data_IF_731040783082
#
_entry.id   IF_731040783082
#
_cell.length_a   1.000
_cell.length_b   1.000
_cell.length_c   1.000
_cell.angle_alpha   90.00
_cell.angle_beta   90.00
_cell.angle_gamma   90.00
#
_symmetry.space_group_name_H-M   'P 1'
#
loop_
_entity.id
_entity.type
_entity.pdbx_description
1 polymer ?
#
# COMPACT_ATOMS: atom_id res chain seq x y z
N UNK A 1 -2.13 14.06 16.60
CA UNK A 1 -1.72 12.32 16.45
C UNK A 1 -1.54 12.30 14.46
N UNK A 2 -0.55 11.23 14.33
CA UNK A 2 -0.75 11.25 12.72
C UNK A 2 -1.88 10.31 12.38
N UNK A 3 -2.12 10.19 11.17
CA UNK A 3 -3.00 9.69 10.56
C UNK A 3 -2.79 8.02 10.01
N UNK A 4 -1.62 8.42 9.48
CA UNK A 4 -0.90 7.21 9.32
C UNK A 4 -0.26 6.49 10.17
N UNK A 5 -0.05 6.97 11.22
CA UNK A 5 0.49 5.78 12.59
C UNK A 5 -0.78 5.79 13.05
N UNK A 6 -1.79 5.93 13.04
CA UNK A 6 -3.22 5.36 13.44
C UNK A 6 -3.52 4.02 12.29
N UNK A 7 -3.15 4.05 11.11
CA UNK A 7 -3.31 2.90 10.08
C UNK A 7 -2.75 1.80 10.42
N UNK A 8 -1.28 2.18 11.26
CA UNK A 8 -0.39 1.07 11.63
C UNK A 8 -0.59 0.40 12.97
N UNK A 9 -1.26 1.32 14.01
CA UNK A 9 -1.37 0.71 14.87
C UNK A 9 -3.19 0.05 14.90
N UNK A 10 -3.94 0.07 13.83
CA UNK A 10 -4.94 -0.35 13.58
C UNK A 10 -4.53 -1.89 13.68
N UNK A 11 -3.48 -2.38 13.05
CA UNK A 11 -3.30 -4.20 13.59
C UNK A 11 -3.32 -4.32 14.92
N UNK A 12 -2.95 -3.58 15.99
CA UNK A 12 -3.10 -4.01 17.15
C UNK A 12 -4.46 -4.47 18.12
N UNK A 13 -5.57 -4.18 17.32
CA UNK A 13 -6.72 -5.07 17.07
C UNK A 13 -6.69 -6.65 16.94
N UNK A 14 -5.63 -7.05 15.76
CA UNK A 14 -5.33 -7.86 15.42
C UNK A 14 -4.89 -9.27 16.08
N UNK A 15 -3.80 -8.52 16.38
CA UNK A 15 -2.56 -9.01 16.97
C UNK A 15 -1.11 -7.72 17.85
N UNK A 16 -0.89 -8.23 19.50
CA UNK A 16 0.61 -7.44 19.65
C UNK A 16 1.25 -7.56 18.98
N UNK A 17 1.40 -5.78 18.47
CA UNK A 17 3.12 -5.42 17.67
C UNK A 17 4.15 -5.97 18.14
N UNK A 18 5.02 -6.62 17.31
CA UNK A 18 6.42 -7.32 17.67
C UNK A 18 7.19 -6.31 17.28
N UNK A 19 8.22 -5.63 17.91
CA UNK A 19 9.09 -4.98 17.00
C UNK A 19 10.83 -5.81 17.27
N UNK A 20 11.53 -5.54 15.87
CA UNK A 20 11.29 -4.92 15.09
C UNK A 20 10.16 -5.07 14.25
N UNK A 21 9.54 -3.95 13.61
CA UNK A 21 8.30 -4.01 12.93
C UNK A 21 8.76 -3.13 11.76
N UNK A 22 7.95 -3.79 10.31
CA UNK A 22 7.47 -3.42 9.24
C UNK A 22 6.69 -2.91 8.59
N UNK A 23 6.13 -1.70 8.12
CA UNK A 23 4.49 -1.71 7.85
C UNK A 23 5.29 -0.96 6.74
N UNK A 24 3.49 -2.12 5.91
CA UNK A 24 3.56 -1.83 3.97
C UNK A 24 2.06 -0.59 4.22
N UNK A 25 2.62 0.51 4.42
CA UNK A 25 1.09 1.45 4.61
C UNK A 25 0.80 2.34 3.15
N UNK A 26 -0.53 1.83 2.95
CA UNK A 26 -0.71 2.08 1.16
C UNK A 26 -2.22 2.44 1.50
N UNK A 27 -2.75 3.94 1.33
CA UNK A 27 -3.74 4.41 1.33
C UNK A 27 -4.19 4.81 -0.27
N UNK A 28 -5.24 5.94 -0.37
CA UNK A 28 -5.29 6.45 -1.75
C UNK A 28 -4.02 7.15 -1.48
N UNK A 29 -3.43 8.26 -0.82
CA UNK A 29 -2.55 9.33 -0.87
C UNK A 29 -1.22 8.68 -0.66
N UNK A 30 -1.32 7.46 -0.07
CA UNK A 30 0.21 7.18 0.66
C UNK A 30 0.50 5.81 -0.08
N UNK A 31 1.73 5.37 0.25
CA UNK A 31 2.18 4.11 -0.36
C UNK A 31 3.89 4.45 0.00
N UNK A 32 4.32 3.98 1.67
CA UNK A 32 5.16 3.79 2.35
C UNK A 32 6.06 2.58 2.48
N UNK A 33 7.08 2.40 3.23
CA UNK A 33 7.58 1.12 4.20
C UNK A 33 8.31 1.58 5.11
N UNK A 34 7.35 1.98 6.43
CA UNK A 34 7.63 2.36 7.61
C UNK A 34 8.83 1.52 8.65
N UNK A 35 9.64 1.45 8.67
CA UNK A 35 10.31 0.52 9.85
C UNK A 35 10.57 1.07 11.04
N UNK A 36 9.84 0.30 12.03
CA UNK A 36 9.63 0.78 13.78
C UNK A 36 10.35 -0.18 14.63
N UNK A 37 11.87 0.41 14.72
CA UNK A 37 12.49 -0.31 16.42
C UNK A 37 11.49 -0.64 17.44
N UNK A 38 11.05 0.65 17.97
CA UNK A 38 9.57 0.48 19.13
C UNK A 38 8.86 1.29 19.06
N UNK A 39 7.49 1.08 19.44
CA UNK A 39 6.60 1.69 19.75
C UNK A 39 6.23 2.74 19.46
N UNK A 40 7.97 3.72 19.15
CA UNK A 40 7.22 4.99 19.00
C UNK A 40 8.32 5.67 18.26
N UNK A 41 9.19 4.79 17.44
CA UNK A 41 10.07 5.28 16.44
C UNK A 41 9.67 4.99 14.90
N UNK A 42 9.25 5.82 13.98
CA UNK A 42 8.79 5.62 12.90
C UNK A 42 9.72 6.30 11.54
N UNK A 43 10.35 5.38 10.96
CA UNK A 43 11.45 5.25 9.77
C UNK A 43 11.06 4.95 8.69
N UNK A 44 10.37 6.50 7.80
CA UNK A 44 10.32 5.76 6.17
C UNK A 44 11.44 5.88 5.70
N UNK A 45 11.44 4.11 5.07
CA UNK A 45 12.61 3.62 4.41
C UNK A 45 12.41 3.71 2.96
N UNK A 46 11.09 3.82 2.52
CA UNK A 46 10.83 3.83 1.42
C UNK A 46 9.43 4.37 0.60
N UNK A 47 9.58 5.21 0.23
CA UNK A 47 8.04 6.21 -0.48
C UNK A 47 8.02 5.89 -1.64
N UNK A 48 6.61 6.27 -2.59
CA UNK A 48 6.60 6.94 -3.80
C UNK A 48 6.96 7.95 -4.27
N UNK A 49 7.64 8.22 -5.24
CA UNK A 49 8.11 9.00 -5.94
C UNK A 49 6.93 10.25 -6.95
N UNK A 50 6.22 9.42 -7.01
CA UNK A 50 5.06 10.14 -7.99
C UNK A 50 3.71 9.84 -7.22
N UNK A 51 3.14 8.64 -7.83
CA UNK A 51 1.69 8.49 -7.66
C UNK A 51 1.51 7.57 -6.38
N UNK A 52 0.74 7.53 -5.51
CA UNK A 52 0.54 6.20 -4.63
C UNK A 52 -0.41 5.19 -5.58
N UNK A 53 -0.35 3.90 -4.67
CA UNK A 53 -0.62 2.64 -6.07
C UNK A 53 -2.00 2.86 -5.51
N UNK A 54 -2.92 3.33 -4.81
CA UNK A 54 -4.28 3.90 -4.70
C UNK A 54 -4.64 4.54 -6.05
N UNK A 55 -4.03 5.99 -5.68
CA UNK A 55 -4.29 6.98 -6.79
C UNK A 55 -4.09 6.39 -8.18
N UNK A 56 -3.21 5.24 -8.74
CA UNK A 56 -2.67 4.27 -9.97
C UNK A 56 -3.89 3.15 -10.56
N UNK A 57 -4.98 3.26 -9.07
CA UNK A 57 -5.59 2.31 -9.67
C UNK A 57 -6.72 3.15 -10.23
N UNK A 58 -6.92 4.47 -9.19
CA UNK A 58 -8.56 5.18 -9.20
C UNK A 58 -8.27 5.71 -10.85
N UNK A 59 -6.85 6.33 -11.31
CA UNK A 59 -6.64 6.85 -12.79
C UNK A 59 -6.19 5.47 -13.85
N UNK A 60 -5.85 4.04 -13.21
CA UNK A 60 -6.32 3.28 -14.47
C UNK A 60 -8.29 3.00 -14.46
N UNK A 61 -8.91 2.62 -13.09
CA UNK A 61 -9.94 2.79 -13.37
C UNK A 61 -10.94 3.79 -14.55
N UNK A 62 -10.29 4.34 -13.80
CA UNK A 62 -10.93 5.90 -14.79
C UNK A 62 -10.25 5.92 -16.72
N UNK A 63 -9.22 5.47 -17.19
CA UNK A 63 -8.80 4.93 -18.39
C UNK A 63 -9.78 4.05 -19.33
N UNK A 64 -10.05 2.90 -17.86
CA UNK A 64 -10.87 1.77 -18.07
C UNK A 64 -12.39 1.95 -18.84
N UNK A 65 -13.08 3.36 -18.23
CA UNK A 65 -14.21 3.98 -18.40
C UNK A 65 -15.16 3.09 -17.27
N UNK A 66 -14.37 2.77 -16.08
CA UNK A 66 -14.97 1.39 -14.96
C UNK A 66 -15.93 1.78 -14.03
N UNK A 67 -15.06 3.52 -13.64
CA UNK A 67 -15.87 3.84 -12.36
C UNK A 67 -15.15 4.80 -11.55
N UNK A 68 -15.54 4.79 -10.12
CA UNK A 68 -14.75 5.30 -8.81
C UNK A 68 -15.85 4.85 -7.73
N UNK A 69 -15.15 4.13 -6.55
CA UNK A 69 -13.52 3.93 -6.32
C UNK A 69 -12.99 2.98 -7.66
N UNK A 70 -12.16 3.21 -8.02
CA UNK A 70 -10.92 2.41 -8.85
C UNK A 70 -10.39 1.15 -8.06
N UNK A 71 -10.38 1.45 -6.61
CA UNK A 71 -9.67 0.15 -6.16
C UNK A 71 -10.25 -1.55 -6.63
N UNK A 72 -11.26 -1.34 -5.25
CA UNK A 72 -12.36 -2.11 -5.94
C UNK A 72 -12.74 -3.11 -7.02
N UNK A 73 -13.13 -2.16 -8.21
CA UNK A 73 -13.44 -2.31 -9.37
C UNK A 73 -12.26 -3.43 -10.56
N UNK A 74 -11.22 -2.54 -10.31
CA UNK A 74 -10.45 -3.20 -10.75
C UNK A 74 -9.66 -4.30 -10.18
N UNK A 75 -9.65 -4.59 -8.68
CA UNK A 75 -9.26 -5.76 -7.97
C UNK A 75 -10.56 -7.28 -8.60
N UNK A 76 -12.04 -6.44 -8.62
CA UNK A 76 -12.96 -7.42 -9.09
C UNK A 76 -13.02 -7.70 -10.53
N UNK A 77 -12.38 -7.08 -11.64
CA UNK A 77 -12.10 -6.76 -12.84
C UNK A 77 -11.26 -8.40 -13.48
N UNK A 78 -9.85 -7.68 -12.52
CA UNK A 78 -8.54 -8.68 -12.64
C UNK A 78 -9.04 -9.82 -12.24
N UNK A 79 -9.71 -10.22 -12.00
CA UNK A 79 -10.02 -11.49 -11.12
C UNK A 79 -10.13 -12.78 -11.95
N UNK A 80 -11.25 -11.60 -13.31
CA UNK A 80 -11.59 -12.21 -14.48
C UNK A 80 -10.72 -12.32 -15.61
N UNK A 81 -10.22 -11.25 -15.96
CA UNK A 81 -9.09 -11.12 -16.34
C UNK A 81 -7.81 -12.21 -16.86
N UNK A 82 -7.44 -12.36 -17.64
CA UNK A 82 -6.07 -13.36 -18.23
C UNK A 82 -4.86 -13.13 -18.50
N UNK A 83 -3.38 -13.50 -18.01
CA UNK A 83 -2.47 -13.37 -18.68
C UNK A 83 -1.94 -12.97 -19.95
N UNK A 84 -2.91 -12.06 -20.58
CA UNK A 84 -3.03 -11.64 -22.14
C UNK A 84 -1.63 -10.32 -22.66
N UNK A 85 -1.89 -9.19 -21.59
CA UNK A 85 -1.52 -7.79 -21.86
C UNK A 85 -0.22 -8.38 -20.72
N UNK A 86 1.09 -7.37 -21.00
CA UNK A 86 2.03 -7.41 -20.16
C UNK A 86 2.11 -5.76 -20.37
N UNK A 87 2.58 -4.82 -18.89
CA UNK A 87 2.84 -3.32 -18.77
C UNK A 87 4.25 -3.54 -18.44
N UNK A 88 4.72 -2.20 -18.75
CA UNK A 88 6.87 -2.33 -17.82
C UNK A 88 6.63 -2.14 -16.60
N UNK A 89 7.14 -3.08 -15.94
CA UNK A 89 7.93 -2.70 -14.39
C UNK A 89 8.33 -1.54 -14.52
N UNK A 90 7.92 -0.54 -13.16
CA UNK A 90 8.50 1.18 -12.96
C UNK A 90 9.40 0.42 -12.40
N UNK A 91 10.46 1.37 -13.03
CA UNK A 91 11.94 1.81 -12.26
C UNK A 91 12.20 2.67 -11.30
N UNK A 92 12.74 2.74 -10.16
CA UNK A 92 12.84 3.26 -9.28
C UNK A 92 14.42 3.53 -8.21
N UNK A 93 14.95 3.96 -8.36
CA UNK A 93 16.36 4.68 -8.25
C UNK A 93 16.41 4.30 -6.59
N UNK A 94 15.74 4.33 -5.26
CA UNK A 94 15.52 3.51 -4.11
C UNK A 94 15.37 2.65 -4.10
N UNK A 95 16.48 1.91 -3.27
CA UNK A 95 16.39 -0.26 -3.14
C UNK A 95 14.77 -0.16 -2.68
N UNK A 96 13.69 0.43 -1.87
CA UNK A 96 13.25 0.36 -1.51
C UNK A 96 11.77 1.46 -1.64
N UNK A 97 12.06 2.49 -3.12
CA UNK A 97 11.09 3.49 -3.15
C UNK A 97 10.40 2.20 -4.52
N UNK A 98 9.30 3.24 -4.25
CA UNK A 98 7.52 2.94 -5.49
C UNK A 98 7.88 4.16 -6.40
N UNK A 99 7.00 3.96 -7.65
CA UNK A 99 6.17 4.38 -8.87
C UNK A 99 5.52 4.12 -9.60
N UNK A 100 4.18 4.45 -9.84
CA UNK A 100 2.80 3.81 -10.13
C UNK A 100 2.85 4.64 -11.49
N UNK A 101 2.83 6.02 -11.66
CA UNK A 101 2.73 7.37 -12.50
C UNK A 101 2.78 6.54 -14.07
N UNK A 102 3.74 6.30 -14.57
CA UNK A 102 3.84 5.72 -15.68
C UNK A 102 3.20 4.32 -16.20
N UNK A 103 2.57 4.06 -15.04
CA UNK A 103 1.64 2.80 -15.57
C UNK A 103 -0.29 3.00 -15.92
N UNK A 104 0.12 4.27 -15.58
CA UNK A 104 -1.66 4.98 -16.23
C UNK A 104 -0.90 5.28 -17.95
N UNK A 105 -0.01 5.81 -18.04
CA UNK A 105 1.07 6.14 -19.66
C UNK A 105 0.69 5.14 -19.99
N UNK A 106 1.40 3.34 -19.43
CA UNK A 106 1.47 2.22 -20.12
C UNK A 106 0.31 1.65 -20.59
N UNK A 107 -1.04 1.47 -19.43
CA UNK A 107 -1.80 1.36 -20.06
C UNK A 107 -2.75 1.93 -21.14
N UNK A 108 -2.81 3.59 -21.31
CA UNK A 108 -3.13 4.25 -22.22
C UNK A 108 -2.45 3.64 -23.91
N UNK A 109 -1.32 3.60 -23.61
CA UNK A 109 -0.36 3.19 -24.65
C UNK A 109 -0.63 1.93 -25.39
N UNK A 110 -0.75 0.78 -24.25
CA UNK A 110 -1.44 -0.53 -24.67
C UNK A 110 -2.94 -0.35 -25.57
N UNK A 111 -3.74 0.22 -24.79
CA UNK A 111 -5.27 0.47 -25.73
C UNK A 111 -5.17 1.05 -27.22
N UNK A 112 -4.00 2.36 -27.15
CA UNK A 112 -4.12 3.10 -28.37
C UNK A 112 -3.63 2.25 -29.68
N UNK A 113 -2.53 1.34 -29.07
CA UNK A 113 -1.74 0.11 -29.88
C UNK A 113 -2.50 -0.94 -30.27
N UNK A 114 -3.69 -1.79 -29.88
CA UNK A 114 -4.82 -2.50 -30.25
C UNK A 114 -5.34 -2.14 -30.95
N UNK A 115 -6.05 -1.04 -30.22
CA UNK A 115 -7.21 -0.41 -31.57
C UNK A 115 -6.58 -0.12 -32.72
N UNK A 116 -5.26 0.52 -32.96
CA UNK A 116 -4.42 0.50 -33.66
C UNK A 116 -4.33 -0.61 -34.73
N UNK A 117 -4.16 -2.15 -34.15
CA UNK A 117 -4.21 -2.90 -35.19
C UNK A 117 -5.58 -3.72 -35.30
N UNK A 118 -6.66 -3.02 -34.96
CA UNK A 118 -7.76 -3.54 -34.92
C UNK A 118 -8.36 -4.56 -34.43
N UNK A 119 -7.65 -4.86 -33.13
CA UNK A 119 -8.19 -4.90 -31.96
C UNK A 119 -9.25 -4.80 -31.08
N UNK A 120 -9.73 -5.36 -30.77
CA UNK A 120 -10.81 -4.83 -29.63
C UNK A 120 -10.06 -5.13 -28.33
N UNK A 121 -10.33 -4.14 -27.09
CA UNK A 121 -9.50 -4.69 -25.70
C UNK A 121 -10.29 -5.16 -24.94
N UNK A 122 -9.81 -6.54 -24.12
CA UNK A 122 -10.59 -7.24 -23.15
C UNK A 122 -10.23 -5.94 -21.91
N UNK A 123 -11.11 -5.58 -21.05
CA UNK A 123 -10.85 -4.71 -20.01
C UNK A 123 -10.13 -5.24 -18.94
N UNK A 124 -10.95 -6.55 -18.69
CA UNK A 124 -10.53 -7.31 -17.53
C UNK A 124 -8.83 -7.83 -17.41
N UNK A 125 -8.58 -8.12 -18.81
CA UNK A 125 -7.16 -8.80 -19.22
C UNK A 125 -6.13 -7.01 -18.75
N UNK A 126 -6.78 -6.26 -19.06
CA UNK A 126 -5.76 -5.11 -19.12
C UNK A 126 -5.63 -4.39 -17.37
N UNK A 127 -6.91 -4.81 -16.58
CA UNK A 127 -7.09 -4.88 -14.99
C UNK A 127 -5.99 -5.71 -14.33
N UNK A 128 -6.05 -6.91 -15.29
CA UNK A 128 -5.08 -7.92 -14.74
C UNK A 128 -3.26 -7.35 -14.65
N UNK A 129 -3.21 -7.41 -15.74
CA UNK A 129 -1.52 -6.42 -16.47
C UNK A 129 -1.33 -5.43 -15.52
N UNK A 130 -2.56 -4.50 -15.41
CA UNK A 130 -2.05 -3.62 -14.39
C UNK A 130 -1.85 -4.13 -12.75
N UNK A 131 -2.75 -4.91 -12.59
CA UNK A 131 -2.65 -5.33 -10.75
C UNK A 131 -1.50 -5.61 -10.75
N UNK A 132 -1.61 -6.82 -11.23
CA UNK A 132 0.30 -8.07 -11.64
C UNK A 132 1.44 -7.11 -11.33
N UNK A 133 1.76 -6.27 -11.99
CA UNK A 133 2.86 -4.85 -12.79
C UNK A 133 2.25 -4.36 -11.24
N UNK A 134 1.34 -3.59 -10.69
CA UNK A 134 1.59 -3.03 -9.66
C UNK A 134 2.00 -3.58 -8.48
N UNK A 135 1.22 -4.99 -7.98
CA UNK A 135 1.34 -5.57 -6.90
C UNK A 135 2.61 -5.99 -7.20
N UNK A 136 3.45 -6.71 -8.11
CA UNK A 136 4.34 -6.94 -8.03
C UNK A 136 5.27 -6.45 -7.55
N UNK A 137 5.84 -5.06 -8.47
CA UNK A 137 6.43 -4.26 -7.94
C UNK A 137 6.64 -3.62 -6.19
N UNK A 138 4.78 -3.77 -5.45
CA UNK A 138 4.99 -3.06 -4.12
C UNK A 138 5.44 -4.36 -3.61
N UNK A 139 5.07 -5.85 -3.71
CA UNK A 139 5.04 -7.22 -2.97
C UNK A 139 6.86 -7.09 -3.03
N UNK A 140 7.65 -6.87 -4.29
CA UNK A 140 9.08 -7.52 -4.29
C UNK A 140 9.84 -6.38 -3.81
N UNK A 141 9.34 -5.29 -3.41
CA UNK A 141 9.93 -4.28 -2.71
C UNK A 141 9.93 -4.44 -1.21
N UNK A 142 8.49 -4.51 -0.68
CA UNK A 142 8.34 -5.14 0.53
C UNK A 142 9.26 -6.24 1.05
N UNK A 143 9.30 -7.29 0.11
CA UNK A 143 9.93 -8.43 0.67
C UNK A 143 11.57 -8.44 0.40
N UNK A 144 12.50 -7.59 -0.35
CA UNK A 144 13.66 -7.07 -0.24
C UNK A 144 13.74 -6.46 0.99
N UNK A 145 12.80 -5.65 1.82
CA UNK A 145 13.02 -4.86 3.03
C UNK A 145 12.56 -5.69 4.09
N UNK A 146 11.90 -7.11 3.60
CA UNK A 146 12.04 -7.82 4.82
C UNK A 146 13.55 -8.91 5.15
N UNK A 147 13.67 -9.47 3.56
CA UNK A 147 15.20 -10.09 3.52
C UNK A 147 16.46 -9.40 4.31
N UNK A 148 16.55 -8.43 4.03
CA UNK A 148 17.61 -6.93 4.48
C UNK A 148 17.09 -6.90 5.97
N UNK A 149 15.84 -6.44 6.47
CA UNK A 149 16.13 -5.79 7.99
C UNK A 149 15.58 -6.98 8.79
N UNK A 150 15.15 -8.40 8.38
CA UNK A 150 14.60 -8.91 9.11
C UNK A 150 13.70 -9.23 10.41
N UNK A 151 12.68 -8.35 9.49
CA UNK A 151 11.86 -7.41 10.84
C UNK A 151 11.14 -8.60 11.81
N UNK A 152 10.46 -8.76 13.12
CA UNK A 152 9.82 -9.40 13.73
C UNK A 152 8.40 -10.07 13.13
N UNK A 153 8.18 -8.43 12.54
CA UNK A 153 6.92 -8.64 12.57
C UNK A 153 6.58 -7.86 10.67
N UNK A 154 5.53 -8.41 9.62
CA UNK A 154 5.76 -7.21 8.38
C UNK A 154 3.89 -6.84 9.37
N UNK A 155 3.44 -5.92 8.75
CA UNK A 155 2.31 -5.32 8.41
C UNK A 155 1.40 -4.86 7.36
N UNK A 156 0.14 -4.99 7.14
CA UNK A 156 -0.17 -4.01 5.64
C UNK A 156 -1.42 -3.00 6.82
N UNK A 157 -1.12 -1.85 6.50
CA UNK A 157 -1.88 -0.84 6.47
C UNK A 157 -2.21 0.24 5.54
N UNK A 158 -3.30 0.51 5.98
CA UNK A 158 -4.58 1.57 4.70
C UNK A 158 -5.34 0.83 4.36
N UNK A 159 -6.10 1.88 3.58
CA UNK A 159 -7.15 1.23 2.53
C UNK A 159 -6.96 -0.04 1.50
N UNK A 160 -5.62 0.24 0.79
CA UNK A 160 -5.03 -0.48 -0.40
C UNK A 160 -4.99 -2.27 0.28
N UNK A 161 -4.67 -2.40 1.74
CA UNK A 161 -4.93 -3.66 2.27
C UNK A 161 -6.03 -4.33 1.81
N UNK A 162 -7.26 -3.59 1.51
CA UNK A 162 -8.19 -4.09 1.23
C UNK A 162 -8.39 -5.17 0.15
N UNK A 163 -7.32 -4.90 -1.46
CA UNK A 163 -6.95 -5.85 -2.07
C UNK A 163 -7.17 -7.09 -2.00
N UNK A 164 -7.52 -7.94 -2.53
CA UNK A 164 -7.85 -9.57 -2.43
C UNK A 164 -6.34 -10.15 -2.89
N UNK A 165 -6.13 -10.29 -3.93
CA UNK A 165 -4.98 -10.01 -4.73
C UNK A 165 -3.88 -9.59 -4.32
N UNK A 166 -3.23 -8.91 -3.42
CA UNK A 166 -2.18 -8.19 -2.25
C UNK A 166 -2.47 -9.41 -1.41
N UNK A 167 -3.55 -9.18 -0.45
CA UNK A 167 -3.10 -9.84 0.25
C UNK A 167 -3.00 -11.80 0.63
N UNK A 168 -3.26 -12.40 -1.11
CA UNK A 168 -3.12 -13.58 -1.56
C UNK A 168 -1.73 -13.44 -1.42
N UNK A 169 -1.05 -12.65 -2.45
CA UNK A 169 0.68 -12.86 -2.88
C UNK A 169 1.52 -12.34 -1.85
N UNK A 170 0.99 -11.36 -0.28
CA UNK A 170 1.51 -11.32 0.55
C UNK A 170 1.56 -12.87 1.37
N UNK A 171 0.41 -13.20 1.54
CA UNK A 171 0.33 -15.02 2.50
C UNK A 171 1.26 -15.64 1.60
N UNK A 172 0.96 -15.84 0.46
CA UNK A 172 1.84 -16.59 -0.21
C UNK A 172 3.65 -16.84 0.07
N UNK A 173 3.93 -15.32 -0.52
CA UNK A 173 5.71 -14.93 -0.49
C UNK A 173 5.84 -15.20 1.07
N UNK A 174 4.98 -14.60 1.86
CA UNK A 174 5.34 -14.39 3.54
C UNK A 174 6.03 -15.89 3.91
N UNK A 175 5.58 -16.87 3.47
CA UNK A 175 5.48 -18.09 3.91
C UNK A 175 7.60 -18.69 3.64
N UNK A 176 8.18 -17.67 2.95
CA UNK A 176 9.82 -17.83 2.78
C UNK A 176 10.35 -17.33 4.04
N UNK A 177 9.86 -16.84 4.76
CA UNK A 177 10.08 -15.58 5.71
C UNK A 177 9.61 -16.08 7.46
N UNK A 178 9.46 -17.52 7.52
CA UNK A 178 9.55 -17.98 9.33
C UNK A 178 9.25 -17.28 10.09
N UNK A 179 10.48 -16.51 10.46
CA UNK A 179 10.97 -15.82 11.34
C UNK A 179 10.03 -14.12 11.77
N UNK A 180 9.52 -14.02 10.37
CA UNK A 180 8.70 -12.68 10.36
C UNK A 180 6.88 -13.07 10.28
N UNK A 181 6.50 -12.27 11.37
CA UNK A 181 4.99 -12.28 11.69
C UNK A 181 4.13 -11.56 10.83
N UNK A 182 3.59 -12.02 9.45
CA UNK A 182 2.70 -11.30 8.99
C UNK A 182 1.20 -11.18 9.35
N UNK A 183 0.87 -9.69 9.49
CA UNK A 183 -0.23 -9.48 10.02
C UNK A 183 -0.91 -8.37 8.71
N UNK A 184 -2.54 -9.27 8.41
CA UNK A 184 -3.17 -8.48 7.63
C UNK A 184 -4.36 -7.81 8.28
N UNK A 185 -4.63 -7.00 8.41
CA UNK A 185 -5.52 -6.43 9.50
C UNK A 185 -6.90 -6.80 8.85
N UNK A 186 -8.37 -6.98 9.39
CA UNK A 186 -9.32 -7.43 8.70
C UNK A 186 -10.27 -6.23 7.74
N UNK A 187 -10.88 -6.08 6.91
CA UNK A 187 -11.64 -5.06 6.11
C UNK A 187 -11.91 -3.98 7.22
N UNK A 188 -12.42 -4.01 8.41
CA UNK A 188 -12.68 -3.07 8.77
C UNK A 188 -12.05 -2.51 9.65
N UNK A 189 -10.54 -2.64 9.83
CA UNK A 189 -9.42 -2.05 10.59
C UNK A 189 -8.50 -0.74 8.82
N UNK A 190 -9.02 -1.77 7.76
CA UNK A 190 -8.37 -0.88 6.34
C UNK A 190 -8.87 0.17 6.10
N UNK A 191 -10.19 0.05 6.44
CA UNK A 191 -10.57 1.72 6.39
C UNK A 191 -10.48 3.06 7.20
N UNK A 192 -10.62 4.46 7.43
CA UNK A 192 -10.65 5.23 7.99
C UNK A 192 -11.48 5.21 9.22
N UNK A 193 -10.88 4.91 10.81
CA UNK A 193 -12.06 4.69 11.85
C UNK A 193 -11.31 5.58 13.11
N UNK A 194 -12.37 5.93 13.84
CA UNK A 194 -11.50 6.81 15.30
C UNK A 194 -10.90 5.97 16.15
N UNK A 195 -11.46 4.77 16.01
CA UNK A 195 -10.94 3.32 16.98
C UNK A 195 -9.06 3.38 16.77
N UNK A 196 -8.65 3.28 15.51
CA UNK A 196 -7.47 3.36 14.94
C UNK A 196 -6.34 4.88 15.49
N UNK A 197 -7.53 5.73 15.87
CA UNK A 197 -6.43 7.10 16.57
C UNK A 197 -6.49 6.75 17.97
N UNK A 198 -7.45 6.48 18.38
CA UNK A 198 -7.49 6.22 20.40
C UNK A 198 -6.60 5.24 20.31
N UNK A 199 -6.02 4.23 18.95
CA UNK A 199 -5.22 2.94 19.79
C UNK A 199 -3.87 3.86 19.74
N UNK A 200 -3.13 5.06 18.56
CA UNK A 200 -1.90 5.21 18.97
C UNK A 200 -2.16 6.31 19.92
N UNK A 201 -2.76 7.31 19.98
CA UNK A 201 -3.15 7.86 20.76
C UNK A 201 -2.79 7.56 22.25
N UNK A 202 -3.19 6.24 22.88
CA UNK A 202 -3.05 5.42 24.24
C UNK A 202 -1.22 5.42 23.87
N UNK A 203 -1.27 4.95 22.71
CA UNK A 203 0.60 5.07 22.95
C UNK A 203 1.64 6.48 23.18
N UNK A 204 1.17 7.08 22.55
CA UNK A 204 1.53 8.45 22.61
C UNK A 204 0.99 8.89 24.03
N UNK A 205 -0.01 8.47 24.68
CA UNK A 205 -0.29 9.07 26.22
C UNK A 205 0.76 8.26 27.33
N UNK A 206 1.33 6.82 26.63
CA UNK A 206 2.49 6.12 27.54
C UNK A 206 4.00 6.28 27.64
N UNK A 207 4.22 7.38 25.85
CA UNK A 207 5.40 7.83 25.75
C UNK A 207 5.11 9.65 26.58
N UNK A 208 4.30 10.03 27.08
CA UNK A 208 3.70 11.50 27.80
C UNK A 208 3.94 12.24 26.88
N UNK A 209 3.42 12.09 25.66
CA UNK A 209 3.32 13.08 24.62
C UNK A 209 1.77 13.55 24.70
N UNK A 210 1.64 14.86 24.71
CA UNK A 210 0.54 15.43 24.99
C UNK A 210 0.23 16.33 23.88
N UNK A 211 -0.73 16.63 23.14
CA UNK A 211 -1.08 18.06 22.53
C UNK A 211 -1.47 19.09 23.08
N UNK A 212 -1.61 20.54 22.76
CA UNK A 212 -2.07 21.61 23.99
C UNK A 212 -3.46 21.97 23.27
N UNK A 213 -4.29 23.21 23.53
CA UNK A 213 -5.19 23.43 23.24
C UNK A 213 -5.05 24.55 21.90
N UNK A 214 -4.28 24.69 21.41
CA UNK A 214 -3.95 25.38 20.37
C UNK A 214 -3.63 24.73 19.52
N UNK A 215 -3.45 23.89 19.24
CA UNK A 215 -3.37 22.30 18.37
C UNK A 215 -4.31 22.56 17.00
N UNK A 216 -3.87 22.84 15.73
CA UNK A 216 -4.53 22.80 14.71
C UNK A 216 -4.17 21.76 14.07
N UNK A 217 -5.22 21.42 13.02
CA UNK A 217 -5.00 20.37 12.10
C UNK A 217 -3.63 20.95 11.24
N UNK A 218 -2.95 19.83 10.99
CA UNK A 218 -1.66 20.57 9.96
C UNK A 218 -2.11 19.09 8.62
N UNK A 219 -2.27 19.58 7.51
CA UNK A 219 -2.49 18.43 6.73
C UNK A 219 -1.31 17.94 5.95
N UNK A 220 0.21 18.12 6.36
CA UNK A 220 1.73 17.96 6.15
C UNK A 220 2.09 17.13 7.11
N UNK A 221 1.19 16.88 8.33
CA UNK A 221 1.63 16.28 9.53
C UNK A 221 2.50 15.32 9.09
N UNK A 222 3.96 14.89 9.09
CA UNK A 222 5.20 13.96 8.78
C UNK A 222 4.54 13.12 10.27
N UNK A 223 5.01 11.56 10.23
CA UNK A 223 5.41 10.60 11.17
C UNK A 223 6.33 10.99 11.97
N UNK A 224 6.06 11.06 13.79
CA UNK A 224 6.90 10.72 14.27
C UNK A 224 7.96 10.43 14.07
N UNK A 225 9.48 11.23 13.77
CA UNK A 225 10.76 11.09 13.52
C UNK A 225 11.09 10.68 11.78
N UNK A 226 10.50 11.11 11.08
CA UNK A 226 10.71 11.66 9.69
C UNK A 226 10.87 12.95 9.43
N UNK A 227 12.18 13.42 9.38
CA UNK A 227 12.93 14.63 9.08
C UNK A 227 12.83 15.15 7.90
#
# INVERSE_FOLDING_TARGET
>A
INHMTGHIWANNFVADLKFPLLALVISGGHTQLVYMENDWDYKVIGTTKDDAIGEAYDKVSRVLGTGYPGGPVIDRMAKEGKEHYKLPSPKTDGVYDFSFSGLKTAVLQLIQREEKAGNEIIKEDVAYAFQETALGQLTGKTLQAVEDLKPKMLVLAGGVAANSRLRQLMTEKMQAYPNTQLVIPPMYCCTDNAAMIGAVGYVAYKHGLFGDLAAAADPGLMMPGEE
#
